data_IF_065318524407
#
_entry.id   IF_065318524407
#
_cell.length_a   1.000
_cell.length_b   1.000
_cell.length_c   1.000
_cell.angle_alpha   90.00
_cell.angle_beta   90.00
_cell.angle_gamma   90.00
#
_symmetry.space_group_name_H-M   'P 1'
#
loop_
_entity.id
_entity.type
_entity.pdbx_description
1 polymer ?
#
# COMPACT_ATOMS: atom_id res chain seq x y z
N UNK A 1 28.23 14.24 9.33
CA UNK A 1 27.24 12.91 9.63
C UNK A 1 26.01 13.04 10.52
N UNK A 2 26.21 14.17 11.65
CA UNK A 2 25.06 14.08 12.64
C UNK A 2 24.05 14.86 12.00
N UNK A 3 23.49 15.65 11.54
CA UNK A 3 22.42 15.91 10.45
C UNK A 3 22.12 15.14 9.35
N UNK A 4 22.75 14.37 8.68
CA UNK A 4 22.41 13.31 7.75
C UNK A 4 21.50 12.06 8.62
N UNK A 5 22.31 11.89 9.69
CA UNK A 5 21.80 10.92 10.40
C UNK A 5 20.53 11.24 11.10
N UNK A 6 20.50 11.93 11.97
CA UNK A 6 19.25 12.81 12.19
C UNK A 6 17.85 13.07 11.35
N UNK A 7 18.19 13.06 10.01
CA UNK A 7 17.15 12.82 8.49
C UNK A 7 16.63 11.45 8.52
N UNK A 8 18.30 10.79 8.52
CA UNK A 8 18.03 9.46 8.28
C UNK A 8 16.71 8.18 9.15
N UNK A 9 17.11 8.92 10.93
CA UNK A 9 16.04 8.48 11.78
C UNK A 9 14.82 9.06 11.56
N UNK A 10 14.35 10.45 11.36
CA UNK A 10 13.48 10.61 11.09
C UNK A 10 12.57 9.92 10.04
N UNK A 11 13.21 9.95 8.66
CA UNK A 11 12.75 9.25 7.67
C UNK A 11 12.71 7.72 8.03
N UNK A 12 13.22 7.01 8.43
CA UNK A 12 12.87 5.48 8.96
C UNK A 12 11.83 5.37 9.97
N UNK A 13 11.74 6.45 11.37
CA UNK A 13 10.41 6.54 11.99
C UNK A 13 8.82 6.90 11.47
N UNK A 14 9.34 7.43 10.17
CA UNK A 14 8.24 7.48 9.32
C UNK A 14 7.36 6.60 9.55
N UNK A 15 7.88 5.58 8.89
CA UNK A 15 7.58 4.09 8.16
C UNK A 15 6.21 3.69 9.43
N UNK A 16 6.83 4.01 10.73
CA UNK A 16 5.96 3.58 11.97
C UNK A 16 4.57 4.05 11.48
N UNK A 17 4.36 5.24 11.03
CA UNK A 17 3.10 5.73 11.09
C UNK A 17 1.95 4.67 10.36
N UNK A 18 2.46 3.89 9.62
CA UNK A 18 1.69 2.65 8.81
C UNK A 18 1.14 2.00 10.18
N UNK A 19 1.57 1.79 11.18
CA UNK A 19 0.54 1.40 12.13
C UNK A 19 -0.60 2.27 12.60
N UNK A 20 -0.55 3.47 12.23
CA UNK A 20 -1.46 3.86 12.76
C UNK A 20 -2.72 4.65 11.77
N UNK A 21 -2.06 4.94 10.34
CA UNK A 21 -2.58 5.19 9.03
C UNK A 21 -2.83 4.60 8.30
N UNK A 22 -4.03 4.15 7.45
CA UNK A 22 -4.13 3.52 6.53
C UNK A 22 -3.17 3.52 4.97
N UNK A 23 -2.40 2.50 4.51
CA UNK A 23 -1.44 2.59 4.05
C UNK A 23 -2.13 3.01 2.08
N UNK A 24 -3.62 2.81 2.02
CA UNK A 24 -4.15 3.17 0.74
C UNK A 24 -5.35 2.93 1.06
N UNK A 25 -6.10 3.81 -0.19
CA UNK A 25 -7.70 3.94 -0.37
C UNK A 25 -8.17 3.09 -1.28
N UNK A 26 -9.56 2.60 -1.68
CA UNK A 26 -10.46 2.28 -2.66
C UNK A 26 -12.06 2.72 -2.63
N UNK A 27 -12.11 3.52 -3.24
CA UNK A 27 -13.29 4.14 -3.05
C UNK A 27 -13.97 3.62 -4.50
N UNK A 28 -15.75 3.07 -4.75
CA UNK A 28 -16.32 2.93 -5.10
C UNK A 28 -17.79 3.92 -5.41
N UNK A 29 -17.12 4.50 -6.19
CA UNK A 29 -18.52 5.89 -6.30
C UNK A 29 -19.64 5.08 -7.43
N UNK A 30 -21.19 5.24 -6.85
CA UNK A 30 -22.11 5.33 -8.57
C UNK A 30 -23.40 5.53 -7.79
N UNK A 31 -24.12 6.07 -8.98
CA UNK A 31 -25.49 6.95 -8.23
C UNK A 31 -26.23 6.32 -7.45
N UNK A 32 -25.90 5.02 -7.17
CA UNK A 32 -27.14 3.84 -6.23
C UNK A 32 -26.41 4.13 -4.82
N UNK A 33 -25.21 4.53 -4.75
CA UNK A 33 -24.41 4.97 -3.12
C UNK A 33 -24.22 6.45 -3.32
N UNK A 34 -24.64 7.62 -3.14
CA UNK A 34 -24.75 8.57 -3.05
C UNK A 34 -23.56 9.08 -1.86
N UNK A 35 -22.93 8.29 -0.76
CA UNK A 35 -22.28 8.15 0.00
C UNK A 35 -20.74 7.98 -0.59
N UNK A 36 -20.92 7.05 -1.19
CA UNK A 36 -19.90 6.42 -1.53
C UNK A 36 -19.38 5.19 -1.42
N UNK A 37 -18.91 3.90 -1.48
CA UNK A 37 -18.65 2.54 -0.85
C UNK A 37 -17.15 2.88 -0.76
N UNK A 38 -16.08 2.76 0.43
CA UNK A 38 -14.59 2.93 0.93
C UNK A 38 -14.02 1.65 1.57
N UNK A 39 -13.26 1.92 1.41
CA UNK A 39 -12.20 1.19 2.33
C UNK A 39 -11.02 1.46 2.14
N UNK A 40 -10.39 1.41 3.52
CA UNK A 40 -8.94 1.33 3.63
C UNK A 40 -8.40 0.15 4.05
N UNK A 41 -7.19 0.43 3.57
CA UNK A 41 -5.90 -0.77 3.08
C UNK A 41 -4.83 -0.23 4.46
N UNK A 42 -5.09 -1.26 5.35
CA UNK A 42 -4.15 -1.47 6.56
C UNK A 42 -2.97 -2.13 6.66
N UNK A 43 -2.03 -1.72 7.07
CA UNK A 43 -0.96 -2.94 7.33
C UNK A 43 -1.14 -4.29 7.89
N UNK A 44 -2.65 -4.70 8.55
CA UNK A 44 -2.95 -5.53 9.25
C UNK A 44 -4.20 -5.87 8.60
N UNK A 45 -5.26 -5.39 7.66
CA UNK A 45 -6.31 -6.09 7.20
C UNK A 45 -7.13 -4.42 6.49
N UNK A 46 -8.75 -5.00 6.25
CA UNK A 46 -9.18 -4.23 5.64
C UNK A 46 -9.99 -3.15 6.90
N UNK A 47 -10.30 -1.73 6.35
CA UNK A 47 -11.69 -1.54 7.21
C UNK A 47 -12.57 -0.43 6.33
N UNK A 48 -13.92 -0.53 6.45
CA UNK A 48 -14.69 0.09 5.51
C UNK A 48 -14.37 1.48 6.10
N UNK A 49 -14.97 2.39 5.39
CA UNK A 49 -15.42 4.24 5.73
C UNK A 49 -16.24 4.31 6.75
N UNK A 50 -17.19 3.12 6.28
CA UNK A 50 -18.33 3.05 7.56
C UNK A 50 -18.44 1.56 7.73
N UNK A 51 -19.35 1.30 9.03
CA UNK A 51 -19.50 0.28 9.60
C UNK A 51 -20.13 -1.00 8.36
N UNK A 52 -20.55 -0.41 7.24
CA UNK A 52 -21.34 -1.53 6.46
C UNK A 52 -20.83 -1.29 5.12
N UNK A 53 -19.99 -0.65 4.77
CA UNK A 53 -19.03 -0.63 3.69
C UNK A 53 -18.42 -1.89 3.44
N UNK A 54 -17.98 -2.57 4.05
CA UNK A 54 -17.47 -3.53 3.80
C UNK A 54 -18.03 -4.71 3.30
N UNK A 55 -19.25 -4.74 3.73
CA UNK A 55 -20.41 -6.48 3.81
C UNK A 55 -21.13 -5.81 2.76
N UNK A 56 -21.32 -4.24 2.23
CA UNK A 56 -22.22 -4.15 1.16
C UNK A 56 -21.24 -4.33 -0.22
N UNK A 57 -20.07 -3.77 -0.43
CA UNK A 57 -19.13 -4.23 -1.28
C UNK A 57 -18.85 -5.82 -1.31
N UNK A 58 -18.66 -6.87 -0.03
CA UNK A 58 -18.94 -8.21 -0.21
C UNK A 58 -19.82 -8.83 -0.71
N UNK A 59 -21.16 -7.86 -0.98
CA UNK A 59 -22.76 -8.21 -1.61
C UNK A 59 -23.06 -7.83 -2.76
N UNK A 60 -22.20 -7.04 -3.12
CA UNK A 60 -21.83 -6.57 -4.88
C UNK A 60 -20.90 -7.95 -5.13
N UNK A 61 -20.31 -8.31 -4.78
CA UNK A 61 -19.04 -9.45 -5.06
C UNK A 61 -19.78 -10.86 -5.53
N UNK A 62 -20.96 -10.96 -4.61
CA UNK A 62 -21.53 -12.30 -4.42
C UNK A 62 -22.60 -12.58 -6.15
N UNK A 63 -22.94 -10.82 -6.48
CA UNK A 63 -23.58 -10.98 -7.57
C UNK A 63 -23.02 -11.15 -8.61
N UNK A 64 -21.78 -10.92 -8.42
CA UNK A 64 -20.72 -10.24 -9.87
C UNK A 64 -19.63 -11.49 -10.46
N UNK A 65 -19.26 -12.32 -9.01
CA UNK A 65 -19.09 -13.61 -8.96
C UNK A 65 -17.35 -13.55 -8.45
N UNK A 66 -16.98 -12.34 -7.78
CA UNK A 66 -15.88 -11.91 -7.17
C UNK A 66 -15.67 -12.47 -5.78
N UNK A 67 -14.66 -12.60 -5.86
CA UNK A 67 -14.40 -13.26 -4.21
C UNK A 67 -14.67 -12.27 -2.80
N UNK A 68 -15.43 -12.67 -1.72
CA UNK A 68 -14.95 -11.77 -0.76
C UNK A 68 -14.19 -11.70 -0.06
N UNK A 69 -13.46 -10.22 -0.02
CA UNK A 69 -12.96 -8.55 0.56
C UNK A 69 -12.10 -9.84 1.86
N UNK A 70 -10.48 -10.48 1.63
CA UNK A 70 -9.94 -11.05 2.77
C UNK A 70 -9.92 -10.92 3.70
N UNK A 71 -10.34 -11.48 4.89
CA UNK A 71 -9.76 -11.10 6.56
C UNK A 71 -8.30 -11.49 6.54
N UNK A 72 -7.99 -10.48 7.33
CA UNK A 72 -6.48 -10.83 8.18
C UNK A 72 -6.12 -12.33 8.40
N UNK A 73 -6.39 -13.48 8.43
CA UNK A 73 -6.43 -14.75 8.61
C UNK A 73 -6.11 -15.27 7.44
N UNK A 74 -6.64 -14.68 5.90
CA UNK A 74 -7.40 -15.45 4.65
C UNK A 74 -5.66 -14.64 3.51
N UNK A 75 -4.90 -13.49 4.36
CA UNK A 75 -3.85 -13.34 3.66
C UNK A 75 -2.86 -12.69 4.46
N UNK A 76 -1.41 -13.73 4.06
CA UNK A 76 -0.26 -14.14 5.15
C UNK A 76 0.66 -12.76 5.13
N UNK A 77 0.28 -11.91 3.91
CA UNK A 77 0.69 -10.12 4.05
C UNK A 77 0.57 -9.63 4.95
N UNK A 78 -1.03 -9.65 5.37
CA UNK A 78 -1.97 -8.70 6.73
C UNK A 78 -0.97 -9.52 8.03
N UNK A 79 -0.10 -10.27 8.29
CA UNK A 79 0.72 -10.58 9.40
C UNK A 79 2.11 -10.23 9.22
N UNK A 80 2.95 -10.15 8.06
CA UNK A 80 4.01 -10.50 7.34
C UNK A 80 4.11 -8.98 7.18
N UNK A 81 3.57 -7.98 6.61
CA UNK A 81 3.82 -6.74 6.62
C UNK A 81 4.10 -5.95 7.82
N UNK A 82 3.22 -6.17 8.83
CA UNK A 82 3.63 -5.48 10.36
C UNK A 82 4.69 -6.14 10.50
N UNK A 83 4.79 -6.78 10.60
CA UNK A 83 6.81 -7.60 11.01
C UNK A 83 7.37 -7.18 10.51
N UNK A 84 7.43 -7.23 8.54
CA UNK A 84 8.76 -6.89 8.02
C UNK A 84 8.65 -4.67 7.85
N UNK A 85 7.67 -4.22 8.13
CA UNK A 85 7.54 -3.12 8.30
C UNK A 85 8.54 -2.32 9.83
N UNK A 86 7.78 -2.87 10.96
CA UNK A 86 8.58 -3.16 11.98
C UNK A 86 9.81 -3.05 12.39
N UNK A 87 10.79 -4.46 11.41
CA UNK A 87 12.11 -4.23 11.22
C UNK A 87 12.71 -3.41 10.46
N UNK A 88 12.24 -3.26 9.31
CA UNK A 88 12.71 -2.08 8.27
C UNK A 88 12.58 -0.98 9.04
N UNK A 89 11.89 -0.26 9.58
CA UNK A 89 11.98 1.22 10.72
C UNK A 89 12.93 0.96 11.73
N UNK A 90 12.78 -0.16 12.16
CA UNK A 90 14.06 -0.48 13.54
C UNK A 90 15.04 -0.51 13.02
N UNK A 91 15.57 -1.25 11.79
CA UNK A 91 17.33 -1.12 11.24
C UNK A 91 17.41 0.23 10.82
N UNK A 92 16.57 1.20 10.02
CA UNK A 92 16.89 1.99 9.08
C UNK A 92 16.99 2.86 10.28
N UNK A 93 16.59 3.59 11.52
CA UNK A 93 16.76 3.77 12.72
C UNK A 93 18.04 3.83 13.15
N UNK A 94 18.58 2.44 13.50
CA UNK A 94 19.53 1.94 13.88
C UNK A 94 20.31 2.43 13.38
N UNK A 95 20.33 2.04 12.17
CA UNK A 95 21.76 2.63 10.70
C UNK A 95 22.18 4.23 10.84
N UNK A 96 20.85 4.91 10.99
CA UNK A 96 20.73 6.63 11.41
C UNK A 96 21.51 6.48 12.44
N UNK A 97 20.95 6.22 13.86
CA UNK A 97 21.90 6.20 15.07
C UNK A 97 23.41 5.68 15.23
N UNK A 98 23.70 4.71 14.39
CA UNK A 98 25.24 4.53 14.20
C UNK A 98 26.05 5.60 13.52
N UNK A 99 25.36 6.15 12.02
CA UNK A 99 25.70 7.01 11.52
C UNK A 99 25.95 8.05 12.47
N UNK A 100 25.15 8.27 13.55
CA UNK A 100 25.45 9.78 14.37
C UNK A 100 26.54 9.89 15.19
N UNK A 101 27.23 8.27 15.36
CA UNK A 101 28.56 8.25 16.60
C UNK A 101 29.20 7.95 15.19
N UNK A 102 29.02 7.67 14.01
CA UNK A 102 30.32 7.89 12.73
C UNK A 102 30.93 6.06 13.26
N UNK A 103 29.73 5.47 13.31
CA UNK A 103 30.05 4.04 13.33
C UNK A 103 29.94 3.80 11.62
N UNK A 104 28.96 4.06 11.15
CA UNK A 104 29.06 4.14 9.63
C UNK A 104 28.59 4.85 8.97
N UNK A 105 28.90 4.93 7.85
CA UNK A 105 28.98 6.09 6.67
C UNK A 105 27.82 6.52 5.81
N UNK A 106 27.81 7.04 5.23
CA UNK A 106 26.61 7.61 4.04
C UNK A 106 26.43 6.87 3.24
N UNK A 107 27.52 5.53 2.86
CA UNK A 107 27.21 4.68 2.29
C UNK A 107 25.93 3.41 2.51
N UNK A 108 25.71 3.49 3.79
CA UNK A 108 25.00 2.48 4.20
C UNK A 108 23.09 3.16 4.23
N UNK A 109 23.28 4.60 4.10
CA UNK A 109 21.73 5.32 4.20
C UNK A 109 21.45 5.00 2.35
N UNK A 110 22.28 4.77 1.85
CA UNK A 110 22.34 4.26 0.07
C UNK A 110 22.05 2.86 0.00
N UNK A 111 22.58 2.39 0.82
CA UNK A 111 22.32 0.77 0.73
C UNK A 111 20.90 0.31 1.16
N UNK A 112 20.81 0.88 2.52
CA UNK A 112 19.55 1.08 3.19
C UNK A 112 18.16 1.85 2.05
N UNK A 113 18.22 2.42 1.56
CA UNK A 113 17.62 3.25 0.55
C UNK A 113 16.78 2.07 -0.31
N UNK A 114 18.30 1.47 -1.35
CA UNK A 114 17.59 0.43 -2.26
C UNK A 114 17.09 -0.44 -2.04
N UNK A 115 17.49 -1.45 -0.72
CA UNK A 115 16.96 -2.53 -0.10
C UNK A 115 16.08 -1.83 0.30
N UNK A 116 15.38 -0.79 0.63
CA UNK A 116 13.51 -0.44 0.99
C UNK A 116 12.54 -0.11 -0.35
N UNK A 117 13.56 0.38 -1.38
CA UNK A 117 12.97 0.31 -3.02
C UNK A 117 12.50 -0.77 -3.47
N UNK A 118 13.46 -1.67 -3.45
CA UNK A 118 13.12 -3.21 -4.15
C UNK A 118 12.29 -3.77 -2.96
N UNK A 119 12.22 -3.78 -1.95
CA UNK A 119 11.04 -4.31 -1.42
C UNK A 119 9.96 -3.42 -1.58
N UNK A 120 9.40 -1.94 -1.18
CA UNK A 120 8.51 -1.52 -1.89
C UNK A 120 8.18 -1.37 -3.63
N UNK A 121 9.01 -1.81 -4.25
CA UNK A 121 8.24 -2.20 -5.78
C UNK A 121 8.01 -3.86 -5.63
N UNK A 122 8.48 -4.82 -5.00
CA UNK A 122 8.03 -6.12 -5.17
C UNK A 122 6.80 -6.41 -4.26
N UNK A 123 6.26 -5.42 -3.18
CA UNK A 123 4.65 -4.91 -2.32
C UNK A 123 3.60 -4.39 -3.25
N UNK A 124 4.50 -3.32 -4.01
CA UNK A 124 3.76 -3.02 -5.10
C UNK A 124 2.80 -3.76 -6.52
N UNK A 125 4.16 -5.11 -6.76
CA UNK A 125 3.90 -5.56 -7.37
C UNK A 125 2.79 -6.82 -7.19
N UNK A 126 2.80 -7.13 -6.14
CA UNK A 126 2.57 -8.32 -5.67
C UNK A 126 0.75 -7.46 -5.55
N UNK A 127 0.30 -6.24 -4.80
CA UNK A 127 -0.41 -5.88 -4.64
C UNK A 127 -1.33 -5.67 -5.93
N UNK A 128 -0.32 -5.29 -7.43
CA UNK A 128 -1.27 -5.17 -8.50
C UNK A 128 -1.40 -6.81 -9.10
N UNK A 129 -0.38 -8.02 -8.33
CA UNK A 129 -1.11 -8.84 -8.96
C UNK A 129 -2.21 -9.84 -8.17
N UNK A 130 -2.10 -9.59 -6.88
CA UNK A 130 -3.64 -9.50 -6.24
C UNK A 130 -4.83 -9.09 -6.56
N UNK A 131 -4.58 -7.54 -6.90
CA UNK A 131 -5.82 -6.68 -8.12
C UNK A 131 -6.92 -7.73 -8.76
N UNK A 132 -5.42 -8.15 -9.67
CA UNK A 132 -5.84 -8.75 -11.37
C UNK A 132 -6.46 -10.10 -10.80
N UNK A 133 -5.85 -10.65 -9.77
CA UNK A 133 -6.52 -12.17 -9.58
C UNK A 133 -8.18 -11.58 -9.15
N UNK A 134 -8.08 -10.42 -8.22
CA UNK A 134 -9.35 -10.12 -7.60
C UNK A 134 -10.87 -10.28 -8.69
N UNK A 135 -9.97 -9.09 -9.45
CA UNK A 135 -10.82 -8.71 -10.45
C UNK A 135 -11.17 -9.52 -11.86
N UNK A 136 -10.88 -10.89 -11.51
CA UNK A 136 -10.56 -11.47 -13.19
C UNK A 136 -11.08 -13.15 -13.14
N UNK A 137 -10.53 -13.32 -11.52
CA UNK A 137 -11.15 -14.47 -10.73
C UNK A 137 -12.19 -14.90 -10.68
N UNK A 138 -13.96 -14.54 -11.59
CA UNK A 138 -14.95 -14.55 -11.09
C UNK A 138 -15.34 -15.95 -10.66
N UNK A 139 -16.26 -16.15 -9.82
CA UNK A 139 -16.96 -17.88 -10.18
C UNK A 139 -18.20 -17.91 -10.91
N UNK A 140 -17.98 -18.80 -12.00
CA UNK A 140 -18.52 -19.30 -12.99
C UNK A 140 -20.20 -19.59 -12.74
N UNK A 141 -20.57 -19.31 -11.25
CA UNK A 141 -22.17 -19.62 -11.23
C UNK A 141 -22.35 -18.41 -10.61
N UNK A 142 -21.98 -17.02 -10.88
CA UNK A 142 -22.48 -15.79 -10.61
C UNK A 142 -23.58 -15.60 -11.38
N UNK A 143 -24.87 -14.73 -10.39
CA UNK A 143 -26.03 -14.29 -11.14
C UNK A 143 -25.74 -13.11 -12.51
N UNK A 144 -24.78 -12.44 -12.42
CA UNK A 144 -24.39 -11.52 -13.20
C UNK A 144 -23.16 -11.77 -14.17
N UNK A 145 -23.17 -12.47 -15.36
CA UNK A 145 -22.44 -12.41 -15.74
C UNK A 145 -21.87 -11.19 -17.02
N UNK A 146 -20.95 -10.46 -16.73
CA UNK A 146 -20.62 -9.22 -17.65
C UNK A 146 -19.74 -9.78 -18.74
N UNK A 147 -19.74 -10.19 -20.02
CA UNK A 147 -18.77 -9.53 -21.09
C UNK A 147 -18.02 -8.87 -21.32
N UNK A 148 -16.42 -8.57 -22.06
CA UNK A 148 -16.24 -7.34 -22.69
C UNK A 148 -16.76 -7.47 -24.18
N UNK A 149 -16.33 -6.66 -25.19
CA UNK A 149 -16.77 -6.62 -26.50
C UNK A 149 -16.30 -7.45 -27.01
N UNK A 150 -15.43 -8.59 -26.82
CA UNK A 150 -14.62 -9.65 -27.18
C UNK A 150 -15.18 -10.80 -26.75
N UNK A 151 -15.94 -10.62 -26.11
CA UNK A 151 -16.56 -12.10 -25.28
C UNK A 151 -15.70 -12.63 -24.39
N UNK A 152 -14.88 -12.55 -23.72
CA UNK A 152 -14.00 -12.75 -22.67
C UNK A 152 -15.04 -11.95 -21.14
N UNK A 153 -14.89 -12.63 -20.07
CA UNK A 153 -15.24 -12.26 -19.22
C UNK A 153 -15.15 -10.99 -18.43
N UNK A 154 -15.38 -9.67 -18.21
CA UNK A 154 -15.30 -8.28 -17.79
C UNK A 154 -14.34 -8.24 -16.79
N UNK A 155 -13.55 -7.98 -17.04
CA UNK A 155 -12.67 -7.55 -15.46
C UNK A 155 -13.09 -6.00 -14.27
N UNK A 156 -13.23 -6.72 -13.27
CA UNK A 156 -13.62 -5.49 -12.53
C UNK A 156 -12.52 -5.19 -11.75
N UNK A 157 -11.70 -5.25 -12.20
CA UNK A 157 -9.95 -4.87 -11.34
C UNK A 157 -10.48 -3.09 -11.45
N UNK A 158 -10.23 -2.57 -9.74
CA UNK A 158 -9.49 -1.25 -10.04
C UNK A 158 -8.45 -0.61 -10.14
N UNK A 159 -7.85 0.24 -10.47
CA UNK A 159 -7.24 1.07 -10.55
C UNK A 159 -6.06 0.60 -9.74
N UNK A 160 -4.98 0.58 -9.96
CA UNK A 160 -3.80 0.31 -8.59
C UNK A 160 -3.65 1.81 -8.43
N UNK A 161 -3.58 2.98 -9.56
CA UNK A 161 -3.29 4.35 -8.78
C UNK A 161 -4.39 5.39 -9.95
N UNK A 162 -4.84 6.18 -9.80
CA UNK A 162 -5.92 7.09 -10.22
C UNK A 162 -7.78 6.63 -10.50
N UNK A 163 -8.45 6.85 -11.33
CA UNK A 163 -9.57 6.35 -11.43
C UNK A 163 -10.23 5.74 -12.82
N UNK A 164 -10.97 4.46 -12.49
CA UNK A 164 -11.57 4.10 -13.56
C UNK A 164 -13.14 3.59 -13.55
N UNK A 165 -13.79 3.46 -14.62
CA UNK A 165 -15.08 3.39 -14.32
C UNK A 165 -15.16 1.75 -14.93
N UNK A 166 -15.97 0.96 -13.77
CA UNK A 166 -16.13 -0.09 -13.89
C UNK A 166 -17.57 -0.10 -13.78
N UNK A 167 -18.76 -0.30 -15.35
CA UNK A 167 -19.87 -0.53 -15.44
C UNK A 167 -20.55 0.81 -14.72
N UNK A 168 -21.17 0.62 -13.64
CA UNK A 168 -22.32 2.29 -13.51
C UNK A 168 -21.27 3.05 -12.25
N UNK A 169 -19.91 1.77 -12.01
CA UNK A 169 -19.21 2.79 -10.49
C UNK A 169 -17.73 3.39 -11.44
N UNK A 170 -17.61 4.17 -10.75
CA UNK A 170 -16.03 4.93 -10.71
C UNK A 170 -15.04 4.20 -9.84
N UNK A 171 -14.65 3.39 -9.86
CA UNK A 171 -13.49 2.90 -8.64
C UNK A 171 -12.49 3.68 -8.71
N UNK A 172 -12.10 4.30 -7.78
CA UNK A 172 -11.02 5.43 -7.38
C UNK A 172 -9.81 4.71 -6.16
N UNK A 173 -8.54 5.09 -6.46
CA UNK A 173 -7.26 4.52 -5.92
C UNK A 173 -6.56 5.21 -5.70
N UNK A 174 -5.97 5.37 -4.36
CA UNK A 174 -4.91 6.16 -4.13
C UNK A 174 -3.93 5.98 -2.85
N UNK A 175 -2.46 6.28 -2.56
CA UNK A 175 -2.26 6.13 -1.28
C UNK A 175 -2.94 6.89 -0.30
N UNK A 176 -3.37 6.49 0.92
CA UNK A 176 -3.40 7.24 1.97
C UNK A 176 -2.94 7.89 2.97
N UNK A 177 -2.75 8.11 3.63
CA UNK A 177 -2.26 9.19 4.67
C UNK A 177 -0.74 8.58 5.01
N UNK A 178 -0.54 7.12 5.26
CA UNK A 178 -0.03 6.47 5.32
C UNK A 178 1.12 5.80 4.66
N UNK A 179 0.90 6.23 3.21
CA UNK A 179 1.35 5.61 2.25
C UNK A 179 1.97 6.93 1.89
N UNK A 180 1.62 8.05 2.00
CA UNK A 180 2.06 9.24 1.86
C UNK A 180 3.33 9.56 2.90
N UNK A 181 3.24 9.44 3.79
CA UNK A 181 4.59 9.46 5.33
C UNK A 181 5.33 8.41 4.87
N UNK A 182 4.85 6.85 4.42
CA UNK A 182 6.29 6.17 3.90
C UNK A 182 6.77 6.73 2.80
N UNK A 183 5.81 7.35 1.77
CA UNK A 183 6.99 8.24 -0.03
C UNK A 183 7.87 9.03 0.86
N UNK A 184 7.79 10.22 2.04
CA UNK A 184 7.91 11.19 2.79
C UNK A 184 8.99 10.46 2.93
N UNK A 185 9.11 9.62 3.95
CA UNK A 185 10.19 8.91 5.00
C UNK A 185 10.90 8.05 3.93
N UNK A 186 10.61 7.79 2.74
CA UNK A 186 11.56 7.31 1.80
C UNK A 186 12.76 8.26 1.39
N UNK A 187 11.65 9.79 1.22
CA UNK A 187 12.42 10.68 0.15
C UNK A 187 13.28 11.34 1.36
N UNK A 188 13.46 11.40 2.70
CA UNK A 188 13.49 11.74 3.40
C UNK A 188 15.26 11.33 3.51
N UNK A 189 15.35 9.27 3.89
CA UNK A 189 16.45 8.38 3.25
C UNK A 189 17.41 9.14 2.70
N UNK A 190 16.83 9.30 1.48
CA UNK A 190 17.62 10.04 0.23
C UNK A 190 17.99 11.01 0.66
N UNK A 191 17.59 12.23 0.85
CA UNK A 191 17.71 13.19 1.02
C UNK A 191 19.33 13.26 2.03
N UNK A 192 19.25 12.10 3.24
CA UNK A 192 20.40 12.09 4.34
C UNK A 192 21.14 11.61 3.73
N UNK A 193 21.30 10.41 2.59
CA UNK A 193 22.38 9.96 1.57
C UNK A 193 23.33 11.66 1.36
N UNK A 194 22.48 12.22 0.22
CA UNK A 194 23.16 13.62 -0.21
C UNK A 194 23.62 14.32 0.37
N UNK A 195 23.32 14.80 1.96
CA UNK A 195 23.60 15.93 3.07
C UNK A 195 24.74 14.83 3.48
N UNK A 196 24.79 13.75 3.64
CA UNK A 196 26.26 12.66 4.29
C UNK A 196 27.25 13.10 2.81
N UNK A 197 26.90 12.69 1.31
CA UNK A 197 27.84 12.64 0.30
C UNK A 197 28.62 13.79 0.74
N UNK A 198 27.58 15.21 0.61
CA UNK A 198 28.61 16.59 0.55
C UNK A 198 29.45 16.65 1.65
N UNK A 199 28.72 16.56 2.95
CA UNK A 199 29.65 16.71 4.18
C UNK A 199 31.06 15.76 4.00
N UNK A 200 31.03 14.76 3.00
CA UNK A 200 31.92 14.02 2.68
C UNK A 200 33.49 13.99 2.29
N UNK A 201 33.10 14.90 0.98
CA UNK A 201 33.57 15.99 0.23
C UNK A 201 34.12 17.31 0.97
#
# INVERSE_FOLDING_TARGET
MKAASAIMIIGSALLLSLFIYPLWTVELEAPQYPDGLGMYIHLDGLKGFTEYDLKNIDGLNHYIGMQKLPKPTDMWEFQTFPIVVGIMSGLGILIGVLGFFKVVTYKWFLGWLILMTVLGVAGMYDFNAWLVDYGTNLDPKAIIKVVDKEGNPFSYKPPLLGSRDILNFTAVSYPAMGGILLTVGMFLTFVAYLVGLKRAK
#
